data_IF_452634459852
#
_entry.id   IF_452634459852
#
_cell.length_a   1.000
_cell.length_b   1.000
_cell.length_c   1.000
_cell.angle_alpha   90.00
_cell.angle_beta   90.00
_cell.angle_gamma   90.00
#
_symmetry.space_group_name_H-M   'P 1'
#
loop_
_entity.id
_entity.type
_entity.pdbx_description
1 polymer ?
#
# COMPACT_ATOMS: atom_id res chain seq x y z
N UNK A 1 7.47 8.48 -42.64
CA UNK A 1 7.27 9.54 -41.80
C UNK A 1 5.75 9.41 -40.83
N UNK A 2 6.01 9.02 -39.82
CA UNK A 2 4.34 9.45 -38.94
C UNK A 2 3.46 10.09 -39.42
N UNK A 3 2.72 9.93 -39.91
CA UNK A 3 1.49 11.24 -40.05
C UNK A 3 0.85 11.71 -39.15
N UNK A 4 1.57 12.77 -39.25
CA UNK A 4 1.42 14.19 -37.86
C UNK A 4 -0.08 14.45 -37.63
N UNK A 5 -0.97 14.74 -38.91
CA UNK A 5 -2.41 14.82 -38.52
C UNK A 5 -2.51 13.78 -38.07
N UNK A 6 -3.00 13.03 -38.42
CA UNK A 6 -2.91 11.59 -37.38
C UNK A 6 -2.84 11.19 -35.86
N UNK A 7 -1.79 11.47 -35.82
CA UNK A 7 -1.05 11.46 -34.47
C UNK A 7 -1.95 12.65 -32.97
N UNK A 8 -2.13 13.89 -34.04
CA UNK A 8 -2.91 15.15 -33.43
C UNK A 8 -4.48 14.87 -32.91
N UNK A 9 -4.81 13.85 -34.39
CA UNK A 9 -6.62 13.37 -34.13
C UNK A 9 -6.80 12.80 -33.07
N UNK A 10 -5.90 11.75 -32.83
CA UNK A 10 -5.75 10.71 -31.86
C UNK A 10 -5.17 11.17 -30.51
N UNK A 11 -4.68 11.99 -30.56
CA UNK A 11 -4.15 12.75 -29.19
C UNK A 11 -5.23 13.17 -28.52
N UNK A 12 -5.70 14.35 -29.36
CA UNK A 12 -6.70 15.33 -28.83
C UNK A 12 -8.45 14.49 -28.46
N UNK A 13 -8.08 13.32 -29.36
CA UNK A 13 -10.00 12.53 -29.10
C UNK A 13 -9.34 11.16 -27.61
N UNK A 14 -7.92 10.93 -27.35
CA UNK A 14 -7.33 10.69 -26.24
C UNK A 14 -7.49 11.14 -24.74
N UNK A 15 -6.92 12.60 -25.09
CA UNK A 15 -7.41 13.45 -24.04
C UNK A 15 -8.87 14.11 -23.55
N UNK A 16 -9.48 14.08 -24.05
CA UNK A 16 -10.65 14.29 -24.24
C UNK A 16 -11.85 13.12 -23.46
N UNK A 17 -11.11 11.50 -24.05
CA UNK A 17 -12.13 10.83 -23.90
C UNK A 17 -11.47 10.59 -22.29
N UNK A 18 -10.17 10.35 -21.93
CA UNK A 18 -9.86 10.11 -20.91
C UNK A 18 -9.96 11.08 -19.64
N UNK A 19 -9.76 12.62 -20.01
CA UNK A 19 -9.79 13.41 -19.46
C UNK A 19 -11.75 13.65 -18.88
N UNK A 20 -12.37 13.61 -19.89
CA UNK A 20 -13.48 13.18 -19.08
C UNK A 20 -13.80 11.94 -17.89
N UNK A 21 -13.45 10.86 -18.42
CA UNK A 21 -13.57 9.87 -17.32
C UNK A 21 -13.00 10.14 -15.93
N UNK A 22 -11.87 11.07 -16.31
CA UNK A 22 -11.05 10.91 -15.16
C UNK A 22 -11.80 12.48 -13.99
N UNK A 23 -12.66 13.24 -14.88
CA UNK A 23 -13.42 14.23 -14.57
C UNK A 23 -14.39 13.72 -14.05
N UNK A 24 -15.06 12.62 -14.40
CA UNK A 24 -16.15 11.90 -13.70
C UNK A 24 -16.09 11.11 -12.71
N UNK A 25 -14.96 10.48 -12.20
CA UNK A 25 -14.34 9.71 -11.13
C UNK A 25 -13.74 10.55 -10.11
N UNK A 26 -13.18 11.66 -10.58
CA UNK A 26 -12.24 12.55 -9.52
C UNK A 26 -13.67 12.77 -8.18
N UNK A 27 -15.38 12.93 -8.36
CA UNK A 27 -15.71 12.81 -7.38
C UNK A 27 -16.13 11.43 -6.88
N UNK A 28 -15.53 10.66 -7.32
CA UNK A 28 -15.11 8.93 -5.98
C UNK A 28 -14.96 9.40 -5.22
N UNK A 29 -15.63 8.81 -3.96
CA UNK A 29 -15.60 8.57 -2.62
C UNK A 29 -14.91 7.24 -2.48
N UNK A 30 -14.62 6.15 -3.12
CA UNK A 30 -14.22 4.52 -2.94
C UNK A 30 -12.98 4.83 -3.27
N UNK A 31 -12.16 3.97 -2.67
CA UNK A 31 -10.37 3.54 -2.79
C UNK A 31 -10.37 3.34 -4.28
N UNK A 32 -11.32 2.10 -4.90
CA UNK A 32 -11.62 2.35 -5.90
C UNK A 32 -11.48 2.81 -7.43
N UNK A 33 -12.32 3.67 -7.27
CA UNK A 33 -12.50 5.04 -7.73
C UNK A 33 -11.24 5.93 -7.58
N UNK A 34 -10.92 6.12 -6.60
CA UNK A 34 -9.19 6.82 -6.78
C UNK A 34 -8.23 6.38 -7.09
N UNK A 35 -8.17 5.18 -7.16
CA UNK A 35 -6.93 4.46 -8.21
C UNK A 35 -6.98 4.27 -9.82
N UNK A 36 -8.55 4.38 -9.83
CA UNK A 36 -8.72 4.07 -11.37
C UNK A 36 -9.03 5.60 -11.83
N UNK A 37 -9.01 6.69 -11.18
CA UNK A 37 -8.74 7.88 -11.06
C UNK A 37 -7.45 8.71 -11.26
N UNK A 38 -6.34 7.82 -10.89
CA UNK A 38 -5.21 8.19 -10.58
C UNK A 38 -4.46 7.49 -12.79
N UNK A 39 -4.75 6.00 -12.65
CA UNK A 39 -4.85 5.57 -14.02
C UNK A 39 -5.21 6.58 -15.06
N UNK A 40 -6.48 6.96 -14.97
CA UNK A 40 -7.08 7.83 -16.05
C UNK A 40 -6.17 8.97 -16.45
N UNK A 41 -5.78 9.83 -15.17
CA UNK A 41 -4.85 11.04 -15.19
C UNK A 41 -3.64 11.23 -16.07
N UNK A 42 -3.26 9.50 -15.28
CA UNK A 42 -2.01 9.20 -16.30
C UNK A 42 -2.08 8.70 -17.57
N UNK A 43 -2.91 8.51 -18.36
CA UNK A 43 -3.33 7.77 -19.55
C UNK A 43 -3.24 9.90 -20.16
N UNK A 44 -3.73 10.86 -19.50
CA UNK A 44 -4.29 11.97 -20.05
C UNK A 44 -3.31 12.25 -20.46
N UNK A 45 -2.11 12.26 -18.97
CA UNK A 45 -0.84 12.93 -19.17
C UNK A 45 0.29 12.31 -20.71
N UNK A 46 -0.28 11.57 -20.61
CA UNK A 46 0.39 10.45 -22.01
C UNK A 46 -0.44 11.02 -23.03
N UNK A 47 -1.37 11.09 -23.27
CA UNK A 47 -1.78 11.72 -24.58
C UNK A 47 -1.67 13.26 -24.84
N UNK A 48 -1.28 14.01 -23.97
CA UNK A 48 -0.77 15.34 -23.49
C UNK A 48 0.60 15.29 -24.39
N UNK A 49 1.54 14.73 -24.20
CA UNK A 49 2.85 14.54 -24.44
C UNK A 49 2.95 14.06 -25.67
N UNK A 50 2.17 13.09 -26.36
CA UNK A 50 1.74 12.71 -27.99
C UNK A 50 1.37 14.40 -28.30
N UNK A 51 0.78 14.70 -28.36
CA UNK A 51 0.00 15.93 -28.67
C UNK A 51 1.13 17.29 -28.64
N UNK A 52 2.01 17.12 -27.99
CA UNK A 52 2.93 18.13 -27.77
C UNK A 52 4.17 17.92 -29.18
N UNK A 53 3.97 16.35 -29.03
CA UNK A 53 5.72 16.20 -29.55
C UNK A 53 4.96 16.24 -31.07
N UNK A 54 3.21 15.54 -31.22
CA UNK A 54 3.06 16.00 -32.45
C UNK A 54 2.69 17.28 -33.11
N UNK A 55 2.44 18.21 -32.25
CA UNK A 55 2.81 20.06 -32.73
C UNK A 55 4.15 20.20 -32.90
N UNK A 56 5.28 19.69 -32.15
CA UNK A 56 6.32 20.39 -32.54
C UNK A 56 7.05 19.57 -33.50
N UNK A 57 6.34 17.99 -34.59
CA UNK A 57 6.53 17.78 -35.62
C UNK A 57 6.31 18.40 -36.71
N UNK A 58 5.40 19.66 -36.38
CA UNK A 58 4.81 20.00 -37.68
C UNK A 58 5.46 21.12 -38.02
N UNK A 59 6.56 21.62 -37.03
CA UNK A 59 6.92 22.78 -37.44
C UNK A 59 8.66 22.28 -37.24
N UNK A 60 9.29 21.29 -36.67
CA UNK A 60 10.33 20.52 -36.72
C UNK A 60 10.54 19.31 -37.12
N UNK A 61 11.63 19.19 -38.42
CA UNK A 61 11.46 18.05 -39.49
C UNK A 61 12.80 17.16 -38.66
N UNK A 62 12.31 16.69 -36.75
CA UNK A 62 13.41 16.21 -36.30
C UNK A 62 12.66 14.42 -36.23
N UNK A 63 13.25 13.33 -37.07
CA UNK A 63 12.97 12.08 -37.14
C UNK A 63 12.90 11.12 -35.96
N UNK A 64 14.08 12.04 -34.87
CA UNK A 64 14.75 10.96 -33.61
C UNK A 64 13.22 11.54 -32.91
N UNK A 65 12.85 12.20 -32.95
CA UNK A 65 12.07 12.93 -31.72
C UNK A 65 10.59 12.20 -30.81
N UNK A 66 10.81 11.13 -32.29
CA UNK A 66 9.22 10.42 -31.93
C UNK A 66 9.72 9.55 -31.48
N UNK A 67 10.99 8.56 -31.38
CA UNK A 67 11.55 7.21 -30.82
C UNK A 67 12.09 7.45 -29.68
N UNK A 68 12.34 8.73 -29.76
CA UNK A 68 13.03 9.58 -28.43
C UNK A 68 11.70 9.41 -27.25
N UNK A 69 10.77 10.25 -27.26
CA UNK A 69 9.68 10.20 -27.01
C UNK A 69 9.00 8.88 -26.52
N UNK A 70 8.53 7.92 -27.21
CA UNK A 70 8.09 6.52 -27.13
C UNK A 70 9.08 5.92 -25.93
N UNK A 71 10.83 6.03 -26.40
CA UNK A 71 10.95 5.37 -25.15
C UNK A 71 11.15 6.17 -23.88
N UNK A 72 11.36 7.30 -23.66
CA UNK A 72 11.00 8.39 -22.53
C UNK A 72 10.01 8.11 -21.48
N UNK A 73 8.24 7.87 -22.22
CA UNK A 73 7.13 7.26 -22.34
C UNK A 73 7.23 5.86 -21.73
N UNK A 74 7.82 4.97 -22.59
CA UNK A 74 7.56 3.26 -21.88
C UNK A 74 8.67 3.04 -20.78
N UNK A 75 9.66 4.49 -20.88
CA UNK A 75 10.72 4.20 -19.47
C UNK A 75 9.42 4.49 -18.52
N UNK A 76 9.05 5.60 -18.14
CA UNK A 76 8.34 6.00 -17.10
C UNK A 76 7.53 5.35 -17.14
N UNK A 77 5.93 4.82 -17.70
CA UNK A 77 5.46 3.96 -17.15
C UNK A 77 6.00 2.44 -16.58
N UNK A 78 7.42 1.92 -17.46
CA UNK A 78 7.72 0.65 -16.83
C UNK A 78 7.76 1.19 -15.09
N UNK A 79 8.76 1.93 -15.37
CA UNK A 79 9.22 2.60 -13.35
C UNK A 79 8.17 2.66 -12.56
N UNK A 80 6.80 3.12 -13.27
CA UNK A 80 5.75 2.98 -12.07
C UNK A 80 4.94 2.07 -12.01
N UNK A 81 5.25 0.45 -13.35
CA UNK A 81 4.80 -0.09 -12.82
C UNK A 81 5.41 -1.11 -12.00
N UNK A 82 6.84 -1.51 -12.36
CA UNK A 82 7.82 -1.60 -11.37
C UNK A 82 7.18 -1.52 -10.11
N UNK A 83 6.99 -0.15 -9.87
CA UNK A 83 6.83 0.45 -8.30
C UNK A 83 5.86 -0.32 -7.43
N UNK A 84 4.70 -0.35 -8.29
CA UNK A 84 3.40 -0.43 -8.20
C UNK A 84 3.20 -2.32 -7.76
N UNK A 85 4.20 -2.99 -9.01
CA UNK A 85 4.26 -4.41 -8.76
C UNK A 85 5.33 -5.04 -7.36
N UNK A 86 6.21 -4.25 -6.80
CA UNK A 86 6.97 -4.23 -5.87
C UNK A 86 6.00 -3.69 -4.66
N UNK A 87 5.25 -2.91 -4.52
CA UNK A 87 4.21 -2.52 -3.68
C UNK A 87 3.12 -4.07 -3.62
N UNK A 88 2.78 -4.69 -4.59
CA UNK A 88 1.81 -5.62 -4.34
C UNK A 88 2.53 -6.99 -3.83
N UNK A 89 4.25 -7.47 -4.54
CA UNK A 89 4.60 -8.19 -3.98
C UNK A 89 5.21 -8.37 -2.64
N UNK A 90 4.90 -7.15 -2.10
CA UNK A 90 5.45 -6.97 -0.53
C UNK A 90 4.00 -6.61 0.73
N UNK A 91 3.02 -6.65 -0.16
CA UNK A 91 1.71 -6.96 0.20
C UNK A 91 1.46 -8.62 0.54
N UNK A 92 1.44 -9.09 -0.59
CA UNK A 92 1.39 -10.81 -0.75
C UNK A 92 2.50 -11.74 0.03
N UNK A 93 4.10 -10.96 0.22
CA UNK A 93 4.99 -11.49 1.17
C UNK A 93 4.72 -11.15 2.30
N UNK A 94 3.27 -10.60 2.92
CA UNK A 94 2.94 -10.38 4.44
C UNK A 94 4.45 -9.16 4.99
N UNK A 95 4.98 -8.70 3.89
CA UNK A 95 5.96 -7.17 4.69
C UNK A 95 5.38 -6.45 5.36
N UNK A 96 6.11 -6.27 6.63
CA UNK A 96 5.68 -4.85 7.68
C UNK A 96 5.16 -3.57 6.69
N UNK A 97 3.71 -3.35 7.24
CA UNK A 97 3.11 -1.75 5.93
C UNK A 97 4.10 -0.64 6.80
N UNK A 98 4.41 -0.55 8.11
CA UNK A 98 4.83 0.74 8.23
C UNK A 98 5.54 0.07 9.53
N UNK A 99 7.30 0.78 9.73
CA UNK A 99 7.79 0.32 10.83
C UNK A 99 7.25 1.17 11.64
N UNK A 100 6.70 2.69 11.41
CA UNK A 100 6.24 3.36 12.67
C UNK A 100 5.04 2.96 13.13
N UNK A 101 4.33 2.22 12.79
CA UNK A 101 2.95 1.32 12.92
C UNK A 101 3.19 0.21 13.97
N UNK A 102 4.47 -0.69 13.26
CA UNK A 102 4.85 -1.49 13.97
C UNK A 102 5.20 -1.38 15.68
N UNK A 103 6.30 0.00 16.15
CA UNK A 103 6.79 0.16 16.71
C UNK A 103 5.62 1.37 18.05
N UNK A 104 4.86 1.24 17.34
CA UNK A 104 3.60 2.13 18.03
C UNK A 104 2.85 1.06 18.62
N UNK A 105 2.53 0.12 18.09
CA UNK A 105 2.01 -1.41 18.38
C UNK A 105 2.42 -1.97 19.55
N UNK A 106 4.14 -2.39 18.78
CA UNK A 106 4.97 -3.02 20.09
C UNK A 106 4.85 -1.93 21.23
N UNK A 107 4.98 -0.29 21.42
CA UNK A 107 5.33 0.16 22.88
C UNK A 107 3.52 0.14 23.34
N UNK A 108 2.49 -0.03 22.69
CA UNK A 108 1.43 0.18 23.12
C UNK A 108 1.29 -1.13 24.17
N UNK A 109 1.45 -2.66 23.59
CA UNK A 109 1.52 -3.51 24.34
C UNK A 109 2.51 -3.47 25.41
N UNK A 110 3.40 -3.49 25.42
CA UNK A 110 4.88 -3.26 26.27
C UNK A 110 4.46 -2.27 27.54
N UNK A 111 3.97 -1.61 27.24
CA UNK A 111 3.45 -0.83 28.56
C UNK A 111 2.24 -1.14 29.19
N UNK A 112 1.56 -1.99 29.17
CA UNK A 112 0.17 -3.10 29.92
C UNK A 112 1.15 -3.93 31.11
N UNK A 113 1.13 -3.15 32.02
CA UNK A 113 1.82 -3.75 33.84
C UNK A 113 1.82 -4.79 33.79
N UNK A 114 1.14 -5.84 33.32
CA UNK A 114 0.68 -6.96 33.02
C UNK A 114 2.17 -8.12 32.03
N UNK A 115 2.29 -7.25 31.20
CA UNK A 115 3.16 -7.57 30.45
C UNK A 115 4.67 -7.46 30.41
N UNK A 116 5.05 -8.50 30.48
CA UNK A 116 7.00 -8.78 31.05
C UNK A 116 7.71 -8.52 29.41
N UNK A 117 7.66 -9.43 28.70
CA UNK A 117 8.05 -9.06 27.27
C UNK A 117 7.32 -9.17 25.83
N UNK A 118 7.56 -9.36 24.49
CA UNK A 118 6.62 -9.41 23.44
C UNK A 118 7.53 -10.17 22.70
N UNK A 119 7.39 -11.09 22.15
CA UNK A 119 7.64 -11.87 20.71
C UNK A 119 6.96 -12.58 19.78
N UNK A 120 7.04 -13.16 18.99
CA UNK A 120 6.23 -13.62 17.93
C UNK A 120 5.62 -12.17 17.50
N UNK A 121 5.77 -10.75 17.30
CA UNK A 121 4.96 -9.68 17.18
C UNK A 121 5.21 -10.03 15.56
N UNK A 122 4.12 -10.24 14.75
CA UNK A 122 3.87 -9.70 13.12
C UNK A 122 2.24 -9.00 12.67
N UNK A 123 2.94 -7.92 12.14
CA UNK A 123 2.57 -7.37 11.40
C UNK A 123 1.85 -7.20 10.19
N UNK A 124 0.93 -7.26 9.23
CA UNK A 124 1.04 -7.22 8.14
C UNK A 124 -0.33 -6.68 7.25
N UNK A 125 -0.05 -6.51 6.41
CA UNK A 125 -1.77 -5.81 5.78
C UNK A 125 -2.49 -6.17 4.74
N UNK A 126 -3.94 -6.54 4.57
CA UNK A 126 -4.61 -7.61 3.80
C UNK A 126 -5.04 -6.63 2.55
N UNK A 127 -4.86 -5.35 2.29
CA UNK A 127 -5.20 -4.34 1.28
C UNK A 127 -4.42 -3.30 1.02
N UNK A 128 -3.38 -2.71 2.11
CA UNK A 128 -2.80 -1.81 2.10
C UNK A 128 -3.34 -0.76 3.23
N UNK A 129 -4.56 -1.05 3.30
CA UNK A 129 -5.00 -0.42 4.61
C UNK A 129 -5.28 -1.17 6.14
N UNK A 130 -6.27 -2.27 5.90
CA UNK A 130 -6.18 -2.98 6.64
C UNK A 130 -5.08 -3.85 6.98
N UNK A 131 -4.78 -4.23 8.60
CA UNK A 131 -4.09 -5.18 8.87
C UNK A 131 -4.26 -5.90 9.70
N UNK A 132 -3.58 -7.03 10.02
CA UNK A 132 -3.73 -7.97 10.77
C UNK A 132 -2.49 -8.21 11.93
N UNK A 133 -2.98 -8.28 12.78
CA UNK A 133 -1.55 -8.66 14.15
C UNK A 133 -1.86 -9.73 15.13
N UNK A 134 -0.70 -10.55 15.24
CA UNK A 134 -0.54 -11.42 16.18
C UNK A 134 0.48 -11.17 16.63
N UNK A 135 1.01 -11.48 17.71
CA UNK A 135 2.21 -11.10 19.28
C UNK A 135 1.65 -12.57 20.02
N UNK A 136 2.74 -12.52 21.00
CA UNK A 136 2.57 -13.12 22.15
C UNK A 136 2.89 -12.15 23.06
N UNK A 137 2.60 -12.66 23.95
CA UNK A 137 2.67 -11.48 24.88
C UNK A 137 3.06 -12.52 26.71
N UNK A 138 4.12 -12.50 26.98
CA UNK A 138 4.52 -12.87 28.12
C UNK A 138 4.10 -12.29 29.32
N UNK A 139 3.67 -13.33 30.64
CA UNK A 139 2.42 -12.23 31.45
C UNK A 139 4.07 -12.12 32.45
N UNK A 140 3.80 -11.27 32.98
CA UNK A 140 5.01 -11.10 34.48
C UNK A 140 4.69 -12.09 35.61
N UNK A 141 2.80 -12.12 35.93
CA UNK A 141 2.67 -12.94 37.05
C UNK A 141 1.18 -13.96 36.40
N UNK A 142 1.00 -14.74 37.49
CA UNK A 142 -0.20 -15.51 37.01
C UNK A 142 -1.49 -14.84 36.89
N UNK A 143 -2.36 -14.85 36.07
CA UNK A 143 -3.03 -14.07 36.22
C UNK A 143 -4.74 -15.05 36.52
N UNK A 144 -5.65 -14.42 37.39
CA UNK A 144 -6.46 -15.29 37.74
C UNK A 144 -7.58 -14.97 36.21
N UNK A 145 -8.76 -15.69 35.55
CA UNK A 145 -9.60 -15.80 34.77
C UNK A 145 -10.39 -14.09 34.92
N UNK A 146 -10.54 -13.34 35.94
CA UNK A 146 -10.97 -12.10 35.44
C UNK A 146 -10.43 -11.04 35.42
N UNK A 147 -8.88 -11.02 35.52
CA UNK A 147 -7.81 -10.31 35.55
C UNK A 147 -7.74 -10.57 33.95
N UNK A 148 -7.57 -12.52 33.42
CA UNK A 148 -7.46 -12.02 32.01
C UNK A 148 -8.34 -11.37 31.10
N UNK A 149 -9.68 -11.57 30.97
CA UNK A 149 -10.58 -10.92 30.56
C UNK A 149 -10.54 -9.50 30.52
N UNK A 150 -9.74 -8.51 31.98
CA UNK A 150 -9.76 -7.42 31.78
C UNK A 150 -8.52 -7.07 31.32
N UNK A 151 -7.89 -7.41 31.01
CA UNK A 151 -6.27 -7.48 30.54
C UNK A 151 -6.94 -7.72 28.91
N UNK A 152 -7.42 -8.57 28.36
CA UNK A 152 -7.95 -8.60 26.77
C UNK A 152 -8.71 -7.78 26.58
N UNK A 153 -9.69 -6.78 27.48
CA UNK A 153 -10.66 -5.79 27.36
C UNK A 153 -9.25 -4.28 26.75
N UNK A 154 -8.33 -4.36 28.03
CA UNK A 154 -7.49 -3.27 27.88
C UNK A 154 -6.68 -3.35 26.70
N UNK A 155 -6.37 -4.39 26.41
CA UNK A 155 -5.73 -4.45 25.14
C UNK A 155 -6.41 -4.23 23.58
N UNK A 156 -7.59 -4.33 23.61
CA UNK A 156 -8.51 -4.00 22.20
C UNK A 156 -8.67 -2.74 22.38
N UNK A 157 -8.60 -2.21 23.81
CA UNK A 157 -8.88 -0.54 23.79
C UNK A 157 -8.02 -0.02 23.24
N UNK A 158 -6.85 -0.26 24.31
CA UNK A 158 -5.58 0.27 23.44
C UNK A 158 -5.43 0.22 21.77
N UNK A 159 -5.23 -1.14 21.17
CA UNK A 159 -5.29 -1.30 19.54
C UNK A 159 -6.42 -0.41 19.39
N UNK A 160 -6.87 -0.19 19.66
CA UNK A 160 -9.10 0.30 18.52
C UNK A 160 -8.29 1.79 17.68
N UNK A 161 -7.15 2.21 17.93
CA UNK A 161 -6.81 3.35 17.59
C UNK A 161 -5.87 3.08 16.44
N UNK A 162 -5.08 1.70 15.96
CA UNK A 162 -5.05 1.20 15.05
C UNK A 162 -5.91 0.59 14.42
N UNK A 163 -5.82 0.72 13.06
CA UNK A 163 -6.52 -0.08 11.73
C UNK A 163 -6.63 -1.40 11.44
N UNK A 164 -6.66 -2.31 12.67
CA UNK A 164 -6.76 -3.70 12.76
C UNK A 164 -7.70 -4.29 12.38
N UNK A 165 -7.84 -5.22 11.43
CA UNK A 165 -9.21 -5.28 11.30
C UNK A 165 -8.83 -6.72 11.85
N UNK A 166 -8.03 -7.41 12.48
CA UNK A 166 -8.02 -8.48 12.93
C UNK A 166 -6.52 -8.77 14.33
N UNK A 167 -6.78 -9.12 15.09
CA UNK A 167 -5.95 -9.27 16.35
C UNK A 167 -6.11 -10.92 16.70
N UNK A 168 -4.86 -11.58 16.84
CA UNK A 168 -4.59 -12.30 18.14
C UNK A 168 -3.34 -12.38 18.40
N UNK A 169 -3.87 -12.15 20.03
CA UNK A 169 -3.24 -12.29 21.46
C UNK A 169 -2.76 -13.67 21.81
N UNK A 170 -1.57 -14.23 21.97
CA UNK A 170 -1.66 -15.08 23.27
C UNK A 170 -1.26 -15.25 24.15
N UNK A 171 -1.39 -15.22 25.31
CA UNK A 171 -1.10 -14.87 26.54
C UNK A 171 -0.31 -16.04 26.89
N UNK A 172 1.29 -15.75 27.28
CA UNK A 172 2.24 -16.81 27.87
C UNK A 172 2.00 -16.60 29.17
N UNK A 173 1.86 -17.48 30.05
CA UNK A 173 1.89 -17.90 32.10
C UNK A 173 3.66 -17.64 32.15
N UNK A 174 3.62 -17.15 33.24
CA UNK A 174 4.81 -17.42 33.95
C UNK A 174 5.79 -18.02 33.92
N UNK A 175 5.09 -19.48 33.51
CA UNK A 175 6.40 -20.48 33.15
C UNK A 175 6.13 -21.31 32.08
N UNK A 176 5.24 -20.90 31.09
CA UNK A 176 5.36 -21.43 29.84
C UNK A 176 6.61 -21.57 28.71
N UNK A 177 6.91 -22.07 28.51
CA UNK A 177 7.56 -22.13 27.06
C UNK A 177 6.91 -21.99 26.10
N UNK A 178 7.57 -21.02 25.17
CA UNK A 178 7.07 -20.50 23.77
C UNK A 178 6.71 -21.82 23.36
N UNK A 179 5.64 -22.14 22.58
CA UNK A 179 5.48 -23.33 21.61
C UNK A 179 6.49 -23.08 20.36
N UNK A 180 6.15 -21.63 19.71
CA UNK A 180 6.43 -21.05 18.46
C UNK A 180 8.12 -21.13 18.34
N UNK A 181 9.09 -20.79 19.63
CA UNK A 181 10.49 -20.79 19.62
C UNK A 181 11.24 -21.65 19.19
N UNK A 182 12.01 -21.90 17.81
CA UNK A 182 12.16 -22.71 16.89
C UNK A 182 13.26 -23.55 17.36
N UNK A 183 13.72 -22.93 18.52
CA UNK A 183 14.92 -24.13 19.10
C UNK A 183 15.25 -25.50 18.94
N UNK A 184 13.45 -25.65 19.03
CA UNK A 184 13.41 -27.38 19.36
C UNK A 184 12.98 -28.03 18.28
N UNK A 185 13.96 -28.05 17.30
CA UNK A 185 14.20 -29.19 15.79
C UNK A 185 15.67 -28.73 15.31
#
# INVERSE_FOLDING_TARGET
MPIVEGMIALAVFGVLVNGFAAYKLSKGKTLNERVLNWHLLEDVLGWVAVLIVSIVLLFVDWPILDPALSILFTLYILINVAKNLWHTIRLFLQAIPDKELSKSVYKTLIELKEVDSIHHLHLWSLDGEHHVLTAHLALQEALSTQQQLELKKSIAERLSKFNLEHTTIELEMTNEQCRDDSQAL
#
